data_IF_772812976116
#
_entry.id   IF_772812976116
#
_cell.length_a   1.000
_cell.length_b   1.000
_cell.length_c   1.000
_cell.angle_alpha   90.00
_cell.angle_beta   90.00
_cell.angle_gamma   90.00
#
_symmetry.space_group_name_H-M   'P 1'
#
loop_
_entity.id
_entity.type
_entity.pdbx_description
1 polymer ?
#
# COMPACT_ATOMS: atom_id res chain seq x y z
N UNK A 1 -54.52 -0.20 -0.03
CA UNK A 1 -53.35 0.59 0.39
C UNK A 1 -53.09 0.60 1.61
N UNK A 2 -53.97 1.45 2.21
CA UNK A 2 -54.00 2.00 4.01
C UNK A 2 -53.76 0.64 4.47
N UNK A 3 -54.47 -0.98 4.19
CA UNK A 3 -54.22 -1.93 4.78
C UNK A 3 -52.62 -2.47 5.28
N UNK A 4 -51.89 -2.26 4.17
CA UNK A 4 -50.47 -2.93 3.81
C UNK A 4 -49.49 -2.05 4.75
N UNK A 5 -49.83 -0.68 4.44
CA UNK A 5 -49.33 0.22 6.03
C UNK A 5 -49.18 0.30 7.11
N UNK A 6 -50.79 0.00 7.33
CA UNK A 6 -50.55 -0.50 9.06
C UNK A 6 -50.14 -1.42 9.39
N UNK A 7 -50.40 -2.93 8.92
CA UNK A 7 -49.22 -3.60 9.40
C UNK A 7 -48.13 -3.80 8.81
N UNK A 8 -47.81 -3.15 8.39
CA UNK A 8 -46.08 -2.39 8.53
C UNK A 8 -45.43 -1.82 9.59
N UNK A 9 -46.62 -0.69 9.75
CA UNK A 9 -46.75 -0.23 11.59
C UNK A 9 -46.50 -1.18 12.28
N UNK A 10 -47.71 -1.69 12.95
CA UNK A 10 -48.10 -3.17 13.45
C UNK A 10 -46.45 -3.89 13.50
N UNK A 11 -46.17 -3.96 12.62
CA UNK A 11 -44.48 -5.02 12.24
C UNK A 11 -43.62 -4.40 12.94
N UNK A 12 -43.48 -2.83 13.21
CA UNK A 12 -42.06 -2.65 13.66
C UNK A 12 -42.71 -1.90 14.84
N UNK A 13 -43.86 -1.79 15.21
CA UNK A 13 -43.83 -1.60 17.08
C UNK A 13 -44.12 -3.15 17.91
N UNK A 14 -43.97 -3.77 16.76
CA UNK A 14 -44.18 -5.56 17.23
C UNK A 14 -43.62 -6.52 16.71
N UNK A 15 -42.51 -6.87 16.42
CA UNK A 15 -41.94 -7.48 15.77
C UNK A 15 -42.33 -9.80 15.92
N UNK A 16 -42.49 -9.44 17.38
CA UNK A 16 -43.27 -10.98 17.54
C UNK A 16 -44.12 -10.94 18.22
N UNK A 17 -45.56 -10.76 17.66
CA UNK A 17 -46.63 -10.75 18.03
C UNK A 17 -47.17 -11.52 19.46
N UNK A 18 -47.47 -11.70 21.03
CA UNK A 18 -47.75 -12.77 21.74
C UNK A 18 -48.79 -13.58 21.45
N UNK A 19 -49.45 -14.18 21.98
CA UNK A 19 -50.75 -15.15 21.98
C UNK A 19 -52.12 -14.11 21.77
N UNK A 20 -52.25 -13.42 22.70
CA UNK A 20 -53.35 -12.48 23.05
C UNK A 20 -53.81 -11.36 21.47
N UNK A 21 -51.69 -11.31 20.97
CA UNK A 21 -51.93 -10.18 19.88
C UNK A 21 -52.04 -11.16 18.85
N UNK A 22 -51.61 -12.44 18.96
CA UNK A 22 -52.04 -13.22 17.46
C UNK A 22 -53.39 -13.74 16.91
N UNK A 23 -54.12 -14.10 18.34
CA UNK A 23 -55.66 -14.09 18.26
C UNK A 23 -56.35 -12.80 17.64
N UNK A 24 -56.25 -11.76 18.40
CA UNK A 24 -56.53 -10.80 17.86
C UNK A 24 -56.47 -10.33 16.41
N UNK A 25 -55.74 -10.80 15.53
CA UNK A 25 -54.89 -10.67 14.42
C UNK A 25 -55.63 -11.71 13.55
N UNK A 26 -55.67 -12.95 14.21
CA UNK A 26 -56.58 -13.94 13.38
C UNK A 26 -57.79 -13.55 13.60
N UNK A 27 -58.37 -13.15 14.37
CA UNK A 27 -60.19 -12.54 14.42
C UNK A 27 -60.12 -11.49 13.13
N UNK A 28 -59.19 -10.30 13.23
CA UNK A 28 -59.42 -9.22 12.98
C UNK A 28 -59.22 -9.63 11.01
N UNK A 29 -58.13 -10.58 10.84
CA UNK A 29 -57.86 -11.06 9.26
C UNK A 29 -58.52 -12.34 8.90
N UNK A 30 -59.23 -12.77 9.74
CA UNK A 30 -60.23 -14.00 8.98
C UNK A 30 -59.10 -14.89 9.08
N UNK A 31 -57.68 -15.26 9.66
CA UNK A 31 -56.93 -15.93 9.51
C UNK A 31 -56.62 -17.16 10.57
N UNK A 32 -56.19 -18.35 10.40
CA UNK A 32 -56.15 -19.14 11.27
C UNK A 32 -54.34 -18.29 12.29
N UNK A 33 -54.32 -19.00 13.72
CA UNK A 33 -53.41 -18.33 14.46
C UNK A 33 -51.96 -18.91 13.79
N UNK A 34 -51.88 -20.42 13.18
CA UNK A 34 -50.66 -20.48 12.71
C UNK A 34 -50.24 -20.21 11.52
N UNK A 35 -51.41 -19.23 10.42
CA UNK A 35 -50.87 -18.58 9.09
C UNK A 35 -50.64 -16.67 10.24
N UNK A 36 -51.29 -16.44 10.64
CA UNK A 36 -50.37 -15.47 11.31
C UNK A 36 -49.09 -15.48 11.86
N UNK A 37 -48.88 -16.67 12.44
CA UNK A 37 -47.56 -17.04 13.15
C UNK A 37 -46.19 -17.05 11.62
N UNK A 38 -47.23 -17.75 10.77
CA UNK A 38 -46.10 -17.71 9.87
C UNK A 38 -45.96 -16.33 8.87
N UNK A 39 -46.89 -15.53 8.58
CA UNK A 39 -47.00 -14.19 8.07
C UNK A 39 -45.90 -13.20 8.60
N UNK A 40 -45.86 -13.08 9.80
CA UNK A 40 -45.27 -12.51 10.97
C UNK A 40 -43.59 -12.59 10.89
N UNK A 41 -43.35 -14.21 10.46
CA UNK A 41 -41.71 -14.87 10.18
C UNK A 41 -41.74 -14.55 9.21
N UNK A 42 -42.30 -14.89 8.07
CA UNK A 42 -41.83 -14.22 6.42
C UNK A 42 -41.48 -13.04 6.17
N UNK A 43 -42.69 -11.91 6.99
CA UNK A 43 -42.39 -10.56 6.65
C UNK A 43 -41.03 -10.03 7.39
N UNK A 44 -40.55 -10.59 8.88
CA UNK A 44 -39.56 -10.03 8.95
C UNK A 44 -38.39 -10.80 8.25
N UNK A 45 -38.26 -11.68 7.84
CA UNK A 45 -37.28 -12.47 6.76
C UNK A 45 -37.33 -11.56 5.51
N UNK A 46 -38.64 -11.13 4.90
CA UNK A 46 -38.54 -9.85 3.89
C UNK A 46 -37.56 -8.48 4.02
N UNK A 47 -38.29 -8.23 4.82
CA UNK A 47 -37.71 -6.97 5.71
C UNK A 47 -36.45 -7.30 5.88
N UNK A 48 -35.70 -8.16 6.17
CA UNK A 48 -34.13 -8.53 6.55
C UNK A 48 -33.27 -8.25 5.53
N UNK A 49 -33.98 -9.40 4.48
CA UNK A 49 -33.26 -9.28 2.92
C UNK A 49 -33.65 -7.95 2.06
N UNK A 50 -34.65 -7.16 2.40
CA UNK A 50 -34.81 -5.85 1.45
C UNK A 50 -33.88 -4.72 1.93
N UNK A 51 -33.90 -4.60 3.09
CA UNK A 51 -32.67 -3.58 4.37
C UNK A 51 -31.27 -4.28 3.43
N UNK A 52 -31.07 -5.46 3.58
CA UNK A 52 -29.72 -5.96 3.28
C UNK A 52 -29.52 -5.36 1.49
N UNK A 53 -29.85 -5.90 1.00
CA UNK A 53 -29.83 -5.32 -0.57
C UNK A 53 -29.96 -3.69 -0.48
N UNK A 54 -30.91 -3.16 -0.04
CA UNK A 54 -30.83 -1.57 0.13
C UNK A 54 -29.07 -1.73 0.12
N UNK A 55 -28.80 -1.77 1.44
CA UNK A 55 -27.71 -0.98 2.05
C UNK A 55 -26.61 -1.63 1.15
N UNK A 56 -26.51 -2.65 0.21
CA UNK A 56 -25.56 -3.51 -0.93
C UNK A 56 -25.29 -2.63 -1.67
N UNK A 57 -26.93 -1.88 -2.05
CA UNK A 57 -26.80 -1.23 -3.48
C UNK A 57 -26.08 -0.13 -3.04
N UNK A 58 -26.66 0.68 -2.09
CA UNK A 58 -25.81 2.03 -1.69
C UNK A 58 -24.05 2.05 -1.38
N UNK A 59 -24.23 0.70 -0.68
CA UNK A 59 -22.21 0.61 -0.26
C UNK A 59 -21.63 0.06 -1.94
N UNK A 60 -22.57 0.03 -2.90
CA UNK A 60 -22.31 -0.37 -4.19
C UNK A 60 -21.83 1.13 -4.90
N UNK A 61 -22.67 1.94 -4.64
CA UNK A 61 -22.75 3.61 -4.96
C UNK A 61 -21.64 3.83 -4.36
N UNK A 62 -21.71 4.27 -3.33
CA UNK A 62 -20.72 4.54 -2.43
C UNK A 62 -19.30 4.48 -3.54
N UNK A 63 -18.90 2.78 -3.35
CA UNK A 63 -17.86 2.42 -3.95
C UNK A 63 -17.10 2.83 -4.96
N UNK A 64 -17.85 2.75 -6.73
CA UNK A 64 -18.04 3.49 -7.27
C UNK A 64 -17.71 5.05 -7.32
N UNK A 65 -18.34 5.60 -6.63
CA UNK A 65 -18.21 7.42 -6.45
C UNK A 65 -16.69 7.27 -6.14
N UNK A 66 -16.24 6.40 -5.03
CA UNK A 66 -15.02 6.48 -4.65
C UNK A 66 -14.05 6.17 -5.59
N UNK A 67 -14.50 4.77 -6.62
CA UNK A 67 -13.30 4.41 -7.37
C UNK A 67 -13.17 5.51 -8.22
N UNK A 68 -14.08 6.53 -8.60
CA UNK A 68 -14.62 7.57 -9.97
C UNK A 68 -13.46 8.64 -9.40
N UNK A 69 -13.78 8.85 -7.82
CA UNK A 69 -12.90 10.30 -7.14
C UNK A 69 -11.32 9.66 -7.82
N UNK A 70 -11.02 8.88 -7.05
CA UNK A 70 -9.88 7.61 -6.95
C UNK A 70 -9.05 8.02 -8.46
N UNK A 71 -9.39 7.86 -9.68
CA UNK A 71 -9.10 7.84 -10.78
C UNK A 71 -9.13 8.95 -11.24
N UNK A 72 -9.78 9.94 -10.88
CA UNK A 72 -9.48 11.71 -11.07
C UNK A 72 -8.41 12.27 -10.13
N UNK A 73 -8.06 11.79 -9.61
CA UNK A 73 -6.85 12.09 -8.21
C UNK A 73 -5.46 11.61 -8.72
N UNK A 74 -5.21 10.67 -9.62
CA UNK A 74 -4.22 9.44 -9.62
C UNK A 74 -4.17 10.09 -11.26
N UNK A 75 -5.24 10.73 -11.70
CA UNK A 75 -5.01 11.12 -13.31
C UNK A 75 -4.56 12.39 -12.69
N UNK A 76 -4.69 13.46 -11.94
CA UNK A 76 -4.57 14.71 -12.07
C UNK A 76 -3.33 14.86 -11.16
N UNK A 77 -2.21 14.03 -10.37
CA UNK A 77 -1.44 13.48 -10.20
C UNK A 77 -0.50 13.05 -11.24
N UNK A 78 -0.82 12.05 -11.85
CA UNK A 78 0.34 11.73 -13.03
C UNK A 78 0.70 12.67 -14.17
N UNK A 79 -0.73 13.57 -14.27
CA UNK A 79 -0.72 15.04 -15.35
C UNK A 79 0.22 15.95 -14.52
N UNK A 80 -0.16 15.93 -13.12
CA UNK A 80 0.78 16.66 -12.40
C UNK A 80 2.48 16.37 -12.37
N UNK A 81 2.77 14.92 -12.29
CA UNK A 81 4.30 14.61 -12.62
C UNK A 81 4.63 14.91 -14.04
N UNK A 82 3.49 14.36 -14.96
CA UNK A 82 4.29 14.93 -16.26
C UNK A 82 4.75 15.98 -16.36
N UNK A 83 3.68 17.30 -16.04
CA UNK A 83 3.81 18.66 -16.50
C UNK A 83 5.25 19.56 -15.64
N UNK A 84 5.53 18.60 -14.41
CA UNK A 84 6.76 18.79 -13.49
C UNK A 84 7.88 17.97 -13.83
N UNK A 85 7.67 16.62 -14.62
CA UNK A 85 8.71 16.14 -15.24
C UNK A 85 9.46 16.11 -16.42
N UNK A 86 8.70 16.62 -17.71
CA UNK A 86 8.29 16.40 -19.00
C UNK A 86 9.48 16.97 -19.44
N UNK A 87 10.58 17.93 -19.00
CA UNK A 87 11.85 18.24 -19.73
C UNK A 87 13.13 19.04 -18.67
N UNK A 88 12.64 19.45 -17.61
CA UNK A 88 13.51 19.27 -16.67
C UNK A 88 14.43 18.53 -15.82
N UNK A 89 13.63 17.51 -14.85
CA UNK A 89 13.93 16.71 -13.87
C UNK A 89 14.59 15.48 -14.65
N UNK A 90 13.89 15.23 -15.90
CA UNK A 90 15.19 14.12 -16.67
C UNK A 90 16.36 14.10 -17.09
N UNK A 91 16.50 15.42 -17.67
CA UNK A 91 17.57 16.05 -17.86
C UNK A 91 18.30 16.19 -17.45
N UNK A 92 18.07 16.90 -16.60
CA UNK A 92 19.22 17.24 -15.36
C UNK A 92 19.22 16.02 -14.54
N UNK A 93 18.76 15.01 -13.82
CA UNK A 93 19.31 13.89 -13.23
C UNK A 93 19.93 13.10 -14.42
N UNK A 94 19.83 12.87 -16.02
CA UNK A 94 20.31 12.52 -16.95
C UNK A 94 21.83 12.82 -16.82
N UNK A 95 21.90 14.02 -17.30
CA UNK A 95 23.02 15.00 -17.02
C UNK A 95 23.97 14.66 -15.89
N UNK A 96 23.70 14.90 -14.75
CA UNK A 96 24.30 14.87 -13.33
C UNK A 96 24.50 13.63 -13.56
N UNK A 97 23.95 12.63 -13.58
CA UNK A 97 24.45 11.01 -13.72
C UNK A 97 25.49 11.19 -14.87
N UNK A 98 25.57 11.52 -15.81
CA UNK A 98 26.99 10.87 -17.28
C UNK A 98 28.06 11.86 -15.88
N UNK A 99 27.45 13.41 -15.94
CA UNK A 99 29.04 13.96 -15.45
C UNK A 99 29.69 12.97 -13.96
N UNK A 100 28.82 12.51 -12.95
CA UNK A 100 29.16 11.83 -12.29
C UNK A 100 30.17 10.24 -12.72
N UNK A 101 29.46 10.12 -13.90
CA UNK A 101 30.60 8.70 -14.27
C UNK A 101 31.86 9.22 -15.22
N UNK A 102 31.61 10.23 -15.41
CA UNK A 102 32.85 10.47 -15.92
C UNK A 102 33.89 11.32 -14.79
N UNK A 103 33.32 11.12 -13.89
CA UNK A 103 34.22 12.30 -13.03
C UNK A 103 34.89 11.28 -12.16
N UNK A 104 33.72 9.79 -11.99
CA UNK A 104 34.59 8.54 -11.63
C UNK A 104 35.09 8.16 -11.96
N UNK A 105 35.28 8.22 -13.48
CA UNK A 105 36.67 7.49 -14.02
C UNK A 105 37.83 8.10 -14.39
N UNK A 106 37.67 9.71 -14.47
CA UNK A 106 39.19 10.40 -13.40
C UNK A 106 39.77 10.41 -12.51
N UNK A 107 38.83 10.11 -11.48
CA UNK A 107 39.26 9.73 -9.96
C UNK A 107 39.95 8.54 -9.67
N UNK A 108 39.39 7.72 -10.58
CA UNK A 108 39.81 5.93 -10.38
C UNK A 108 41.38 5.95 -11.41
N UNK A 109 41.71 6.84 -12.60
CA UNK A 109 42.36 7.05 -12.74
C UNK A 109 43.25 7.39 -12.15
N UNK A 110 43.84 9.00 -11.65
CA UNK A 110 44.18 9.14 -10.36
C UNK A 110 45.03 8.77 -10.17
N UNK A 111 43.96 7.64 -9.01
CA UNK A 111 44.06 6.54 -7.95
C UNK A 111 44.71 5.67 -8.22
N UNK A 112 44.80 5.04 -9.85
CA UNK A 112 45.80 4.30 -10.27
C UNK A 112 47.04 4.49 -10.37
N UNK A 113 47.10 6.05 -11.34
CA UNK A 113 48.54 6.75 -11.56
C UNK A 113 48.74 6.74 -10.22
N UNK A 114 48.44 7.39 -9.13
CA UNK A 114 48.93 7.89 -7.61
C UNK A 114 49.66 6.08 -6.79
N UNK A 115 48.76 5.18 -7.31
CA UNK A 115 49.21 3.73 -6.84
C UNK A 115 50.58 3.22 -7.75
N UNK A 116 50.32 3.25 -8.79
CA UNK A 116 51.38 3.08 -10.05
C UNK A 116 52.56 4.21 -9.32
N UNK A 117 53.21 5.01 -8.98
CA UNK A 117 53.78 5.63 -8.40
C UNK A 117 54.48 5.31 -6.69
N UNK A 118 53.24 4.86 -6.05
CA UNK A 118 53.29 4.46 -4.75
C UNK A 118 54.25 3.14 -4.94
N UNK A 119 53.49 2.02 -5.98
CA UNK A 119 54.62 0.93 -6.17
C UNK A 119 55.77 1.16 -6.41
N UNK A 120 56.18 2.01 -7.63
CA UNK A 120 57.19 2.40 -7.89
C UNK A 120 58.53 3.11 -6.80
N UNK A 121 57.77 3.90 -5.83
CA UNK A 121 58.92 4.81 -4.87
C UNK A 121 58.96 3.61 -3.69
N UNK A 122 57.86 2.66 -3.41
CA UNK A 122 58.09 1.77 -2.65
C UNK A 122 58.86 0.31 -2.92
N UNK A 123 58.61 -0.05 -4.27
CA UNK A 123 59.09 -0.89 -5.03
C UNK A 123 61.07 -1.00 -5.11
N UNK A 124 61.24 -1.36 -4.01
CA UNK A 124 62.55 -2.52 -3.53
C UNK A 124 62.49 -2.63 -2.29
N UNK A 125 62.46 -3.90 -1.60
CA UNK A 125 62.80 -4.74 -0.59
C UNK A 125 63.89 -5.91 -0.85
N UNK A 126 65.05 -5.82 -1.78
CA UNK A 126 65.82 -6.90 -1.71
C UNK A 126 65.38 -7.90 -0.46
N UNK A 127 64.77 -8.66 -0.76
CA UNK A 127 65.47 -10.38 0.29
C UNK A 127 64.98 -11.21 -0.52
N UNK A 128 65.75 -12.25 -1.04
CA UNK A 128 65.78 -13.54 -1.43
C UNK A 128 65.15 -14.43 -0.49
N UNK A 129 64.40 -15.11 -0.94
CA UNK A 129 63.68 -16.43 -0.15
C UNK A 129 62.33 -16.76 0.55
N UNK A 130 61.80 -17.65 0.01
CA UNK A 130 60.30 -18.26 0.51
C UNK A 130 59.05 -17.44 0.31
N UNK A 131 57.93 -18.16 -0.20
CA UNK A 131 56.74 -18.41 -0.02
C UNK A 131 55.98 -17.20 -0.81
N UNK A 132 55.11 -17.52 -1.84
CA UNK A 132 53.86 -16.86 -2.27
C UNK A 132 52.35 -17.15 -1.57
N UNK A 133 51.96 -17.00 -0.58
CA UNK A 133 50.45 -16.11 -1.57
C UNK A 133 49.58 -14.78 -1.92
N UNK A 134 49.92 -14.77 -2.78
CA UNK A 134 48.38 -14.66 -3.35
C UNK A 134 47.94 -13.41 -2.96
N UNK A 135 47.36 -12.68 -4.17
CA UNK A 135 46.11 -11.73 -3.96
C UNK A 135 45.82 -10.85 -3.15
N UNK A 136 46.29 -10.41 -1.76
CA UNK A 136 45.60 -10.25 -0.78
C UNK A 136 45.91 -8.64 -0.07
N UNK A 137 47.17 -8.22 -1.06
CA UNK A 137 47.75 -6.65 -1.06
C UNK A 137 46.59 -5.62 -1.22
N UNK A 138 45.75 -5.69 -2.24
CA UNK A 138 44.62 -5.06 -3.18
C UNK A 138 43.49 -5.20 -1.97
N UNK A 139 43.27 -5.73 -1.76
CA UNK A 139 41.41 -5.93 -0.52
C UNK A 139 41.75 -5.34 1.16
N UNK A 140 42.90 -6.20 1.55
CA UNK A 140 43.58 -5.24 2.62
C UNK A 140 43.42 -3.81 2.64
N UNK A 141 43.57 -2.87 1.23
CA UNK A 141 43.62 -1.57 0.92
C UNK A 141 42.32 -1.14 1.12
N UNK A 142 41.32 -1.65 0.43
CA UNK A 142 39.93 -1.58 0.13
C UNK A 142 39.22 -1.96 1.63
N UNK A 143 39.45 -2.84 2.19
CA UNK A 143 38.85 -3.01 3.46
C UNK A 143 39.24 -2.07 4.47
N UNK A 144 40.65 -1.60 4.87
CA UNK A 144 40.98 0.00 5.27
C UNK A 144 40.03 1.20 5.48
N UNK A 145 39.84 1.30 4.04
CA UNK A 145 39.19 2.60 3.64
C UNK A 145 37.95 2.80 3.96
N UNK A 146 37.38 1.05 3.70
CA UNK A 146 35.67 0.92 4.20
C UNK A 146 35.81 1.26 5.67
N UNK A 147 36.21 0.17 6.39
CA UNK A 147 36.44 0.38 7.81
C UNK A 147 36.44 1.52 8.54
N UNK A 148 37.03 2.62 7.87
CA UNK A 148 37.96 3.92 8.32
C UNK A 148 36.28 4.93 7.96
N UNK A 149 35.21 4.36 7.09
CA UNK A 149 34.14 5.18 6.51
C UNK A 149 33.19 4.71 7.28
N UNK A 150 32.51 3.50 7.89
CA UNK A 150 31.90 2.84 8.93
C UNK A 150 32.06 3.51 10.01
N UNK A 151 33.36 3.72 10.53
CA UNK A 151 33.88 4.01 12.30
C UNK A 151 33.30 5.42 12.24
N UNK A 152 32.26 6.13 11.47
CA UNK A 152 32.01 8.31 11.75
C UNK A 152 30.74 7.86 12.19
N UNK A 153 29.83 6.45 12.23
CA UNK A 153 28.51 6.39 12.56
C UNK A 153 28.26 6.21 13.87
N UNK A 154 29.36 6.37 15.01
CA UNK A 154 29.20 5.56 16.22
C UNK A 154 28.79 7.26 17.16
N UNK A 155 26.71 6.96 17.40
CA UNK A 155 26.29 7.79 18.29
C UNK A 155 27.50 8.54 19.68
N UNK A 156 26.89 9.73 19.37
CA UNK A 156 27.39 10.46 20.99
C UNK A 156 25.73 10.71 21.59
N UNK A 157 25.33 10.29 21.97
CA UNK A 157 24.21 10.71 22.95
C UNK A 157 23.78 12.15 23.33
#
# INVERSE_FOLDING_TARGET
MQYYIHLYGFLKQCPHPNNNQRKELSDKLGLKLLQVKFLFKNKRIQLKTWDKHHKNTNFQTENDELRAENMMYKEALTNACIRACGRAIVVEISSNEHHLRVENARLRKQIDDLAAIVVKLIGKPSVDDATIPSSTASSTIYIEVVRGIKGKHRIEK
#
